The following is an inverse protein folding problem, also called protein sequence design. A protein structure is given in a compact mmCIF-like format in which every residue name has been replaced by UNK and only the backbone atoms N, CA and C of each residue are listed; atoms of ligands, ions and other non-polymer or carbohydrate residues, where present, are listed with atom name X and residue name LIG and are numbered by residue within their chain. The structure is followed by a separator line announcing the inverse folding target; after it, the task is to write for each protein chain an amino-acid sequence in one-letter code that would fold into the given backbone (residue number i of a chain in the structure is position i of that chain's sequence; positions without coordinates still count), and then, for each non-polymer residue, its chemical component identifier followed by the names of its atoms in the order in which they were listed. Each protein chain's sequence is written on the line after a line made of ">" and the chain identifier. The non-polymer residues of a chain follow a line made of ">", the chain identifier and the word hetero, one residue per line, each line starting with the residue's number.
data_IF_325075991480
#
_entry.id   IF_325075991480
#
_cell.length_a   1.000
_cell.length_b   1.000
_cell.length_c   1.000
_cell.angle_alpha   90.00
_cell.angle_beta   90.00
_cell.angle_gamma   90.00
#
_symmetry.space_group_name_H-M   'P 1'
#
loop_
_entity.id
_entity.type
_entity.pdbx_description
1 polymer ?
#
# COMPACT_ATOMS: atom_id res chain seq x y z
N UNK A 1 -12.45 8.69 22.61
CA UNK A 1 -13.47 8.02 22.50
C UNK A 1 -14.16 8.90 23.48
N UNK A 2 -15.50 9.85 23.19
CA UNK A 2 -16.05 10.92 24.50
C UNK A 2 -15.84 10.53 26.00
N UNK A 3 -16.16 9.37 26.00
CA UNK A 3 -15.97 8.52 27.58
C UNK A 3 -14.34 9.08 28.42
N UNK A 4 -13.58 8.84 27.25
CA UNK A 4 -12.07 9.33 27.82
C UNK A 4 -12.18 10.47 27.96
N UNK A 5 -12.44 11.74 27.23
CA UNK A 5 -12.09 13.39 27.28
C UNK A 5 -13.18 13.70 28.71
N UNK A 6 -13.99 13.30 29.18
CA UNK A 6 -15.11 13.63 29.70
C UNK A 6 -13.94 13.13 31.21
N UNK A 7 -13.16 12.00 31.20
CA UNK A 7 -12.56 11.88 32.57
C UNK A 7 -11.28 12.97 32.96
N UNK A 8 -10.95 13.99 31.71
CA UNK A 8 -9.58 14.77 32.08
C UNK A 8 -9.95 16.22 31.79
N UNK A 9 -10.53 16.71 32.70
CA UNK A 9 -11.13 18.13 32.78
C UNK A 9 -10.42 19.23 32.66
N UNK A 10 -8.51 19.00 33.33
CA UNK A 10 -7.44 19.70 32.59
C UNK A 10 -7.20 19.78 30.98
N UNK A 11 -7.25 18.70 30.64
CA UNK A 11 -7.09 18.45 29.09
C UNK A 11 -7.39 19.82 28.20
N UNK A 12 -6.54 20.42 27.90
CA UNK A 12 -6.47 21.91 26.75
C UNK A 12 -6.12 21.95 25.57
N UNK A 13 -5.44 20.88 25.14
CA UNK A 13 -4.74 19.97 23.58
C UNK A 13 -4.29 18.96 23.72
N UNK A 14 -5.18 18.49 22.46
CA UNK A 14 -4.55 16.89 21.45
C UNK A 14 -3.64 17.56 20.35
N UNK A 15 -2.43 16.81 20.69
CA UNK A 15 -1.27 17.06 19.36
C UNK A 15 -1.19 15.74 18.80
N UNK A 16 -1.99 15.64 17.62
CA UNK A 16 -2.19 14.47 16.72
C UNK A 16 -0.53 14.74 15.56
N UNK A 17 -0.09 13.77 15.29
CA UNK A 17 1.53 13.80 14.45
C UNK A 17 1.21 13.59 12.77
N UNK A 18 -0.27 12.77 13.01
CA UNK A 18 -0.79 12.69 11.67
C UNK A 18 -2.17 13.49 11.55
N UNK A 19 -2.95 13.33 10.71
CA UNK A 19 -4.28 13.69 10.55
C UNK A 19 -5.40 13.05 11.65
N UNK A 20 -6.33 13.29 12.42
CA UNK A 20 -7.20 13.32 13.10
C UNK A 20 -8.53 12.45 12.14
N UNK A 21 -8.51 11.08 13.03
CA UNK A 21 -9.17 10.10 12.49
C UNK A 21 -10.28 9.83 13.34
N UNK A 22 -11.26 8.87 12.74
CA UNK A 22 -12.37 8.07 14.02
C UNK A 22 -12.01 8.25 15.22
N UNK A 23 -10.41 7.89 15.98
CA UNK A 23 -10.50 7.40 17.56
C UNK A 23 -10.25 9.10 18.15
N UNK A 24 -10.39 10.39 17.10
CA UNK A 24 -10.61 11.21 18.01
C UNK A 24 -11.68 12.36 17.99
N UNK A 25 -12.76 11.87 18.96
CA UNK A 25 -14.22 12.85 18.44
C UNK A 25 -14.01 14.27 18.63
N UNK A 26 -13.78 15.01 17.13
CA UNK A 26 -13.79 16.23 17.41
C UNK A 26 -15.12 17.22 17.49
N UNK A 27 -16.06 16.43 17.74
CA UNK A 27 -17.19 17.30 18.29
C UNK A 27 -17.25 17.25 19.51
N UNK A 28 -17.05 16.53 20.74
CA UNK A 28 -16.40 16.34 21.74
C UNK A 28 -15.53 17.18 22.42
N UNK A 29 -14.78 17.01 21.22
CA UNK A 29 -13.12 18.04 21.97
C UNK A 29 -14.04 19.61 21.86
N UNK A 30 -14.58 19.75 20.50
CA UNK A 30 -14.94 21.33 20.77
C UNK A 30 -15.68 21.53 21.80
N UNK A 31 -16.90 20.36 21.89
CA UNK A 31 -17.67 21.21 23.27
C UNK A 31 -16.96 21.35 24.33
N UNK A 32 -15.71 20.29 24.88
CA UNK A 32 -15.13 20.55 26.02
C UNK A 32 -13.88 21.45 26.08
N UNK A 33 -13.94 22.55 24.95
CA UNK A 33 -13.01 23.52 24.88
C UNK A 33 -11.57 22.46 24.62
N UNK A 34 -11.43 21.35 23.94
CA UNK A 34 -10.38 20.90 23.96
C UNK A 34 -9.95 21.61 22.37
N UNK A 35 -8.23 21.94 22.38
CA UNK A 35 -8.00 22.18 20.41
C UNK A 35 -7.31 20.51 20.42
N UNK A 36 -7.33 20.51 19.02
CA UNK A 36 -6.88 19.76 18.19
C UNK A 36 -5.77 19.92 17.01
N UNK A 37 -4.60 19.88 17.42
CA UNK A 37 -3.71 20.04 16.50
C UNK A 37 -3.22 19.07 15.36
N UNK A 38 -3.67 18.94 14.32
CA UNK A 38 -3.58 17.77 13.07
C UNK A 38 -2.21 18.60 12.26
N UNK A 39 -1.08 17.12 12.14
CA UNK A 39 0.19 16.98 11.31
C UNK A 39 -0.17 16.70 10.02
N UNK A 40 0.80 17.56 9.08
CA UNK A 40 0.32 17.69 7.78
C UNK A 40 0.66 15.60 7.22
N UNK A 41 1.86 15.02 7.80
CA UNK A 41 1.73 14.13 7.10
C UNK A 41 3.02 14.39 6.47
N UNK A 42 4.04 13.36 6.33
CA UNK A 42 4.76 13.23 4.97
C UNK A 42 4.52 11.94 4.07
N UNK A 43 4.10 12.09 2.83
CA UNK A 43 4.20 11.15 1.80
C UNK A 43 5.26 10.33 1.63
N UNK A 44 6.46 10.93 2.03
CA UNK A 44 7.54 10.15 1.64
C UNK A 44 7.69 8.69 2.19
N UNK A 45 8.20 8.88 3.56
CA UNK A 45 8.01 7.18 4.42
C UNK A 45 7.38 6.23 3.95
N UNK A 46 5.97 6.55 3.73
CA UNK A 46 5.30 5.64 3.75
C UNK A 46 5.05 4.98 2.06
N UNK A 47 5.59 5.72 1.11
CA UNK A 47 5.92 5.46 0.04
C UNK A 47 7.53 4.38 -0.20
N UNK A 48 9.00 5.44 0.44
CA UNK A 48 9.60 4.54 0.48
C UNK A 48 9.42 2.61 1.06
N UNK A 49 8.55 3.03 2.25
CA UNK A 49 8.26 1.69 2.70
C UNK A 49 7.44 0.51 1.80
N UNK A 50 6.69 1.31 1.38
CA UNK A 50 5.86 0.31 0.27
C UNK A 50 6.84 -0.48 -1.05
N UNK A 51 7.38 0.99 -1.50
CA UNK A 51 8.69 0.42 -2.36
C UNK A 51 9.56 -0.53 -1.94
N UNK A 52 9.58 -0.31 -0.82
CA UNK A 52 11.08 -1.32 -0.12
C UNK A 52 10.44 -3.03 0.23
N UNK A 53 8.71 -3.10 0.40
CA UNK A 53 8.15 -3.86 0.22
C UNK A 53 8.12 -5.00 -0.91
N UNK A 54 7.91 -4.44 -2.33
CA UNK A 54 7.72 -4.23 -3.70
C UNK A 54 9.07 -4.85 -3.69
N UNK A 55 10.17 -4.08 -3.43
CA UNK A 55 11.41 -4.97 -3.78
C UNK A 55 12.17 -6.41 -3.22
N UNK A 56 11.90 -6.11 -1.92
CA UNK A 56 12.33 -7.07 -1.21
C UNK A 56 11.16 -8.64 -1.52
N UNK A 57 9.74 -8.45 -1.73
CA UNK A 57 8.92 -9.39 -2.09
C UNK A 57 9.63 -9.93 -3.89
N UNK A 58 9.15 -9.29 -4.41
CA UNK A 58 9.45 -9.12 -6.21
C UNK A 58 11.27 -9.72 -6.30
N UNK A 59 12.78 -9.01 -5.27
CA UNK A 59 13.52 -10.03 -5.71
C UNK A 59 13.80 -11.27 -4.61
N UNK A 60 12.88 -11.38 -3.74
CA UNK A 60 13.13 -12.64 -2.36
C UNK A 60 14.55 -12.04 -1.63
N UNK A 61 14.42 -10.69 -1.33
CA UNK A 61 15.53 -10.37 -0.56
C UNK A 61 15.33 -10.83 1.27
N UNK A 62 14.47 -11.09 1.59
CA UNK A 62 14.66 -11.78 2.77
C UNK A 62 15.41 -13.48 3.20
N UNK A 63 14.37 -13.92 1.83
CA UNK A 63 15.07 -15.31 1.58
C UNK A 63 16.60 -15.34 1.30
N UNK A 64 17.37 -14.53 -0.15
CA UNK A 64 18.77 -14.73 0.10
C UNK A 64 19.31 -14.17 1.32
N UNK A 65 19.00 -13.05 2.41
CA UNK A 65 19.41 -12.78 3.57
C UNK A 65 19.74 -14.08 4.46
N UNK A 66 18.60 -14.71 4.84
CA UNK A 66 18.64 -15.85 5.46
C UNK A 66 19.30 -17.10 4.64
N UNK A 67 19.53 -17.27 3.26
CA UNK A 67 20.66 -17.88 2.72
C UNK A 67 22.06 -17.64 3.30
N UNK A 68 21.74 -16.47 3.56
CA UNK A 68 24.12 -15.66 3.42
C UNK A 68 24.54 -15.95 4.78
N UNK A 69 22.74 -15.59 5.78
CA UNK A 69 23.26 -15.88 7.46
C UNK A 69 23.38 -17.56 7.94
N UNK A 70 22.82 -18.79 6.17
CA UNK A 70 23.35 -19.77 7.05
C UNK A 70 24.80 -20.26 5.89
N UNK A 71 25.39 -19.25 5.50
CA UNK A 71 26.55 -19.64 4.71
C UNK A 71 26.25 -19.91 3.32
N UNK A 72 24.87 -19.84 2.64
CA UNK A 72 24.81 -20.32 1.54
C UNK A 72 24.66 -18.64 0.37
N UNK A 73 26.15 -18.58 0.06
CA UNK A 73 26.01 -17.22 -1.09
C UNK A 73 24.90 -17.43 -2.19
N UNK A 74 24.61 -18.57 -3.19
CA UNK A 74 23.15 -18.28 -4.25
C UNK A 74 22.75 -19.53 -3.61
N UNK A 75 20.94 -20.11 -4.42
CA UNK A 75 20.85 -20.92 -4.04
C UNK A 75 21.15 -21.94 -4.49
N UNK A 76 22.33 -22.34 -5.34
CA UNK A 76 22.74 -23.34 -5.73
C UNK A 76 23.47 -23.76 -4.36
N UNK A 77 23.80 -23.35 -3.82
CA UNK A 77 23.82 -24.05 -2.40
C UNK A 77 23.05 -25.11 -1.45
N UNK A 78 21.53 -24.68 -2.07
CA UNK A 78 20.84 -25.88 -1.21
C UNK A 78 20.17 -26.58 -2.55
N UNK A 79 21.15 -27.56 -2.78
CA UNK A 79 21.12 -28.67 -3.17
C UNK A 79 19.74 -29.73 -2.84
N UNK A 80 18.42 -28.84 -2.41
CA UNK A 80 17.69 -30.03 -2.09
C UNK A 80 16.85 -29.85 -3.37
N UNK A 81 16.36 -31.22 -3.85
CA UNK A 81 15.43 -31.47 -4.17
C UNK A 81 13.81 -30.76 -4.41
N UNK A 82 13.60 -30.64 -2.74
CA UNK A 82 12.57 -30.50 -2.09
C UNK A 82 12.00 -28.65 -2.39
N UNK A 83 13.06 -27.95 -3.25
CA UNK A 83 12.56 -26.89 -3.51
C UNK A 83 11.75 -26.33 -4.33
N UNK A 84 10.81 -25.79 -4.07
CA UNK A 84 9.52 -24.87 -5.20
C UNK A 84 10.10 -24.50 -6.61
N UNK A 85 9.61 -25.04 -7.66
CA UNK A 85 10.23 -24.59 -8.73
C UNK A 85 9.83 -23.21 -8.73
N UNK A 86 10.85 -22.38 -9.26
CA UNK A 86 11.13 -20.82 -9.08
C UNK A 86 11.54 -20.35 -7.54
N UNK A 87 11.67 -21.32 -6.37
CA UNK A 87 11.77 -20.63 -4.81
C UNK A 87 13.40 -19.51 -5.30
N UNK A 88 14.24 -20.16 -6.53
CA UNK A 88 15.63 -19.56 -6.52
C UNK A 88 15.87 -18.14 -7.50
N UNK A 89 15.01 -17.48 -8.23
CA UNK A 89 14.79 -16.52 -8.90
C UNK A 89 14.21 -15.25 -8.25
N UNK A 90 14.15 -14.33 -8.07
CA UNK A 90 13.40 -13.19 -8.34
C UNK A 90 12.89 -12.40 -8.87
N UNK A 91 11.90 -12.21 -9.50
CA UNK A 91 11.45 -11.89 -10.64
C UNK A 91 11.82 -10.24 -11.04
N UNK A 92 12.17 -10.04 -11.51
CA UNK A 92 12.48 -8.30 -12.36
C UNK A 92 10.85 -7.55 -12.37
N UNK A 93 11.48 -6.20 -12.01
CA UNK A 93 10.09 -5.44 -12.54
C UNK A 93 9.48 -4.85 -13.83
N UNK A 94 10.46 -4.68 -14.36
CA UNK A 94 10.63 -3.84 -15.74
C UNK A 94 9.83 -4.52 -16.28
N UNK A 95 9.00 -3.92 -17.16
CA UNK A 95 7.93 -4.79 -18.34
C UNK A 95 6.52 -5.17 -17.89
N UNK A 96 6.76 -5.01 -16.13
CA UNK A 96 5.05 -4.98 -15.35
C UNK A 96 4.61 -4.46 -15.31
N UNK A 97 3.51 -4.72 -14.96
CA UNK A 97 2.56 -3.71 -14.68
C UNK A 97 2.23 -3.61 -13.12
N UNK A 98 2.45 -2.09 -13.00
CA UNK A 98 1.88 -1.69 -11.28
C UNK A 98 0.74 -0.72 -11.53
N UNK A 99 -0.25 -1.77 -10.55
CA UNK A 99 -1.80 -1.01 -10.53
C UNK A 99 -1.50 -0.36 -9.05
N UNK A 100 -1.97 0.93 -8.87
CA UNK A 100 -1.88 1.71 -8.22
C UNK A 100 -3.72 2.30 -7.42
N UNK A 101 -3.62 1.84 -6.38
CA UNK A 101 -5.10 1.74 -6.41
C UNK A 101 -5.42 3.20 -5.31
N UNK A 102 -5.59 4.03 -5.52
CA UNK A 102 -5.51 5.61 -5.19
C UNK A 102 -4.67 6.36 -5.97
N UNK A 103 -4.44 7.54 -6.41
CA UNK A 103 -3.83 8.16 -7.12
C UNK A 103 -3.36 9.68 -6.39
N UNK A 104 -2.96 9.40 -4.76
CA UNK A 104 -2.82 10.78 -3.85
C UNK A 104 -1.24 10.84 -3.38
N UNK A 105 -1.15 11.64 -2.81
CA UNK A 105 0.30 12.22 -2.55
C UNK A 105 1.17 10.89 -2.72
N UNK A 106 1.03 9.64 -2.08
CA UNK A 106 1.64 8.00 -1.69
C UNK A 106 1.81 7.49 -3.07
N UNK A 107 0.12 7.10 -3.33
CA UNK A 107 0.07 6.64 -4.73
C UNK A 107 1.08 7.41 -6.05
N UNK A 108 1.06 8.86 -6.08
CA UNK A 108 1.88 9.08 -7.04
C UNK A 108 3.35 8.95 -6.84
N UNK A 109 3.87 8.87 -5.51
CA UNK A 109 5.62 9.17 -5.44
C UNK A 109 5.74 7.22 -6.29
N UNK A 110 4.29 6.42 -5.36
CA UNK A 110 4.64 4.72 -5.74
C UNK A 110 4.63 4.78 -7.49
N UNK A 111 3.69 5.56 -7.89
CA UNK A 111 3.71 5.20 -9.66
C UNK A 111 5.49 5.70 -10.33
N UNK A 112 5.18 6.98 -9.42
CA UNK A 112 6.88 7.19 -10.06
C UNK A 112 8.33 6.77 -9.71
N UNK A 113 7.66 5.55 -8.63
CA UNK A 113 9.25 4.80 -8.59
C UNK A 113 8.76 3.55 -9.78
N UNK A 114 7.34 2.81 -10.02
CA UNK A 114 7.50 2.19 -10.88
C UNK A 114 7.59 2.52 -12.52
N UNK A 115 7.25 3.50 -12.26
CA UNK A 115 8.20 4.15 -13.48
C UNK A 115 9.43 4.75 -14.57
N UNK A 116 10.17 4.74 -12.74
CA UNK A 116 12.21 4.57 -13.11
C UNK A 116 12.36 3.30 -12.90
N UNK A 117 11.69 2.10 -12.27
CA UNK A 117 11.76 1.05 -12.93
C UNK A 117 11.83 -0.15 -13.69
N UNK A 118 10.87 1.07 -14.89
CA UNK A 118 10.54 0.29 -16.21
C UNK A 118 9.13 -0.23 -15.98
N UNK A 119 8.15 -0.09 -15.39
CA UNK A 119 6.99 -0.77 -15.24
C UNK A 119 6.10 0.27 -15.93
N UNK A 120 5.30 -0.51 -16.75
CA UNK A 120 3.62 0.04 -16.99
C UNK A 120 3.06 0.58 -15.47
N UNK A 121 2.85 1.26 -15.50
CA UNK A 121 1.90 2.21 -14.24
C UNK A 121 0.11 1.87 -14.72
N UNK A 122 -0.49 1.42 -14.12
CA UNK A 122 -1.94 1.35 -14.08
C UNK A 122 -2.78 1.65 -13.14
N UNK A 123 -3.34 2.91 -13.00
CA UNK A 123 -4.16 3.58 -11.79
C UNK A 123 -5.86 3.16 -12.13
N UNK A 124 -6.21 2.83 -10.63
CA UNK A 124 -7.77 2.88 -10.35
C UNK A 124 -8.38 3.68 -8.87
N UNK A 125 -9.03 4.13 -9.21
CA UNK A 125 -9.89 4.95 -8.05
C UNK A 125 -11.22 5.82 -9.16
N UNK A 126 -10.89 7.20 -8.23
CA UNK A 126 -12.37 8.14 -8.55
C UNK A 126 -12.15 8.65 -10.07
N UNK A 127 -12.64 9.09 -10.56
CA UNK A 127 -12.32 9.02 -12.57
C UNK A 127 -11.59 10.78 -12.36
N UNK A 128 -11.56 11.66 -11.44
CA UNK A 128 -10.72 12.51 -11.18
C UNK A 128 -8.79 12.06 -10.88
N UNK A 129 -9.21 10.96 -10.39
CA UNK A 129 -7.77 10.29 -10.13
C UNK A 129 -7.26 9.54 -10.99
N UNK A 130 -7.85 9.10 -12.00
CA UNK A 130 -8.02 8.17 -13.17
C UNK A 130 -7.37 9.51 -14.24
N UNK A 131 -7.99 10.41 -14.21
CA UNK A 131 -7.85 11.70 -15.27
C UNK A 131 -6.58 12.31 -14.89
N UNK A 132 -6.67 12.46 -13.65
CA UNK A 132 -4.87 12.80 -13.20
C UNK A 132 -4.08 11.80 -13.41
N UNK A 133 -4.05 10.82 -13.57
CA UNK A 133 -3.25 9.58 -13.33
C UNK A 133 -2.55 9.87 -15.61
N UNK A 134 -3.82 9.81 -16.09
CA UNK A 134 -3.36 9.90 -17.34
C UNK A 134 -2.50 11.58 -18.28
N UNK A 135 -3.00 12.20 -17.23
CA UNK A 135 -2.43 13.49 -17.48
C UNK A 135 -0.70 13.51 -16.97
N UNK A 136 -0.57 13.03 -15.88
CA UNK A 136 0.39 12.49 -15.33
C UNK A 136 1.60 11.60 -16.50
N UNK A 137 0.89 10.60 -17.66
CA UNK A 137 1.23 10.14 -18.10
C UNK A 137 1.67 8.41 -18.07
N UNK A 138 0.59 7.98 -16.79
CA UNK A 138 0.04 7.03 -16.67
C UNK A 138 -1.39 5.92 -17.26
N UNK A 139 -1.08 5.04 -17.37
CA UNK A 139 -2.37 4.33 -17.89
C UNK A 139 -3.43 4.39 -16.44
N UNK A 140 -5.21 4.42 -17.44
CA UNK A 140 -6.39 4.04 -16.08
C UNK A 140 -6.96 3.15 -16.30
N UNK A 141 -6.96 2.45 -15.28
CA UNK A 141 -7.96 0.97 -15.59
C UNK A 141 -9.42 1.15 -16.05
N UNK A 142 -9.85 0.74 -17.28
CA UNK A 142 -11.02 0.43 -17.84
C UNK A 142 -12.01 0.23 -16.57
N UNK A 143 -11.62 -1.02 -15.97
CA UNK A 143 -12.78 -1.40 -15.15
C UNK A 143 -12.43 -1.86 -13.75
N UNK A 144 -12.66 -2.61 -12.81
CA UNK A 144 -12.11 -3.01 -11.28
C UNK A 144 -11.34 -4.31 -11.80
N UNK A 145 -12.10 -5.25 -12.82
CA UNK A 145 -11.78 -6.55 -12.91
C UNK A 145 -10.58 -5.83 -13.88
N UNK A 146 -10.30 -5.65 -14.68
CA UNK A 146 -9.16 -4.94 -16.00
C UNK A 146 -8.16 -5.01 -14.74
N UNK A 147 -8.16 -4.01 -13.83
CA UNK A 147 -7.25 -3.17 -13.01
C UNK A 147 -6.76 -4.59 -12.27
N UNK A 148 -7.32 -5.66 -11.71
CA UNK A 148 -6.68 -6.80 -10.95
C UNK A 148 -6.60 -7.97 -12.15
N UNK A 149 -6.80 -7.73 -12.74
CA UNK A 149 -6.61 -9.09 -13.51
C UNK A 149 -5.08 -8.61 -14.58
N UNK A 150 -4.99 -6.88 -15.09
CA UNK A 150 -3.88 -6.67 -15.56
C UNK A 150 -2.17 -6.97 -14.54
N UNK A 151 -2.41 -6.56 -13.34
CA UNK A 151 -1.39 -6.42 -12.55
C UNK A 151 -0.35 -7.40 -12.10
N UNK A 152 0.74 -7.17 -12.25
CA UNK A 152 1.67 -7.75 -12.07
C UNK A 152 2.09 -7.60 -10.09
N UNK A 153 1.87 -6.41 -9.81
CA UNK A 153 1.83 -5.81 -8.10
C UNK A 153 0.88 -4.53 -8.34
N UNK A 154 0.06 -5.25 -7.14
CA UNK A 154 -1.10 -4.31 -6.87
C UNK A 154 -0.62 -3.50 -5.52
N UNK A 155 -0.79 -2.11 -5.78
CA UNK A 155 -0.56 -1.24 -4.68
C UNK A 155 -1.52 -0.66 -4.23
N UNK A 156 -1.98 -0.92 -2.42
CA UNK A 156 -3.02 -0.12 -2.38
C UNK A 156 -2.40 1.24 -1.23
N UNK A 157 -3.67 2.20 -1.75
CA UNK A 157 -3.25 3.79 -1.17
C UNK A 157 -4.30 4.53 -0.74
N UNK A 158 -5.62 3.94 -0.26
CA UNK A 158 -6.74 4.24 -0.04
C UNK A 158 -6.47 4.54 1.46
N UNK A 159 -7.50 5.65 1.92
CA UNK A 159 -7.77 6.23 3.14
C UNK A 159 -9.29 4.78 3.27
N UNK A 160 -8.90 4.85 4.90
CA UNK A 160 -9.81 4.04 5.21
C UNK A 160 -10.88 4.92 6.26
N UNK A 161 -12.39 4.72 5.28
CA UNK A 161 -13.86 5.26 5.45
C UNK A 161 -14.92 3.97 5.52
N UNK A 162 -15.59 4.23 6.10
CA UNK A 162 -17.07 3.51 5.85
C UNK A 162 -17.19 3.03 4.44
N UNK A 163 -16.78 3.24 3.46
CA UNK A 163 -17.21 3.43 2.06
C UNK A 163 -15.90 2.43 1.19
N UNK A 164 -14.75 2.40 1.92
CA UNK A 164 -13.60 1.78 1.83
C UNK A 164 -13.41 0.56 2.39
N UNK A 165 -14.34 0.07 3.67
CA UNK A 165 -14.03 -0.42 4.54
C UNK A 165 -14.64 -1.98 3.87
N UNK A 166 -13.18 -2.87 3.62
CA UNK A 166 -13.87 -4.30 2.64
C UNK A 166 -13.83 -3.94 1.56
N UNK A 167 -13.18 -2.83 0.57
CA UNK A 167 -13.08 -3.03 -0.38
C UNK A 167 -12.38 -3.71 -1.51
N UNK A 168 -11.95 -4.18 -1.03
CA UNK A 168 -11.16 -6.04 -1.68
C UNK A 168 -11.43 -6.91 -0.80
N UNK A 169 -12.31 -7.84 -2.06
CA UNK A 169 -12.44 -9.05 -1.76
C UNK A 169 -12.00 -10.01 -2.10
N UNK A 170 -11.89 -11.58 -1.98
CA UNK A 170 -11.98 -12.65 -2.33
C UNK A 170 -11.57 -12.32 -4.17
N UNK A 171 -13.52 -12.26 -4.34
CA UNK A 171 -13.44 -11.71 -6.02
C UNK A 171 -12.37 -11.57 -6.66
N UNK A 172 -11.79 -10.22 -5.92
CA UNK A 172 -10.71 -9.33 -7.25
C UNK A 172 -9.33 -10.16 -6.57
N UNK A 173 -9.26 -10.77 -5.43
CA UNK A 173 -7.76 -11.20 -5.32
C UNK A 173 -7.77 -12.46 -6.14
N UNK A 174 -8.95 -13.26 -6.36
CA UNK A 174 -8.29 -14.31 -7.13
C UNK A 174 -8.81 -14.28 -8.62
N UNK A 175 -8.80 -13.04 -9.40
CA UNK A 175 -8.37 -12.30 -10.54
C UNK A 175 -7.18 -11.87 -10.72
N UNK A 176 -6.44 -11.96 -10.00
CA UNK A 176 -4.72 -11.58 -9.89
C UNK A 176 -4.07 -12.98 -10.43
N UNK A 177 -3.27 -11.89 -11.09
CA UNK A 177 -2.30 -13.32 -11.77
C UNK A 177 -2.03 -14.28 -10.44
N UNK A 178 -1.81 -15.37 -10.70
CA UNK A 178 -0.63 -16.37 -9.83
C UNK A 178 0.31 -15.91 -9.05
N UNK A 179 1.14 -15.35 -9.97
CA UNK A 179 2.20 -14.55 -9.59
C UNK A 179 2.17 -13.02 -9.12
N UNK A 180 1.16 -12.84 -9.19
CA UNK A 180 1.04 -11.38 -8.59
C UNK A 180 1.21 -10.72 -7.50
N UNK A 181 1.82 -9.87 -7.04
CA UNK A 181 2.18 -9.50 -5.78
C UNK A 181 1.00 -8.17 -5.10
N UNK A 182 0.49 -8.78 -3.74
CA UNK A 182 -0.78 -7.54 -3.44
C UNK A 182 0.13 -7.03 -1.82
N UNK A 183 0.38 -5.87 -2.28
CA UNK A 183 0.67 -4.86 -0.75
C UNK A 183 -0.19 -3.78 -0.37
N UNK A 184 -0.37 -3.88 0.89
CA UNK A 184 -1.33 -2.81 1.21
C UNK A 184 -0.53 -2.26 2.80
N UNK A 185 0.32 -0.81 2.47
CA UNK A 185 0.71 -0.09 3.31
C UNK A 185 -0.45 0.71 4.08
N UNK A 186 -1.66 0.35 3.58
CA UNK A 186 -2.67 1.82 4.27
C UNK A 186 -3.52 1.82 5.43
N UNK A 187 -4.23 0.34 5.26
CA UNK A 187 -5.19 -0.30 6.54
C UNK A 187 -5.12 -1.59 5.81
N UNK A 188 -5.34 -2.33 7.12
CA UNK A 188 -5.95 -3.81 7.12
C UNK A 188 -7.31 -4.28 6.74
N UNK A 189 -8.28 -2.95 7.73
CA UNK A 189 -9.84 -3.62 7.02
C UNK A 189 -9.91 -3.01 5.65
N UNK A 190 -9.58 -2.28 4.95
CA UNK A 190 -9.40 -2.58 3.36
C UNK A 190 -9.94 -3.41 2.71
N UNK A 191 -9.30 -4.81 3.13
CA UNK A 191 -9.49 -5.79 2.15
C UNK A 191 -10.27 -6.90 3.88
N UNK A 192 -11.41 -7.61 2.85
CA UNK A 192 -12.16 -8.55 3.26
C UNK A 192 -11.61 -9.47 4.52
N UNK A 193 -11.84 -9.78 5.42
CA UNK A 193 -11.12 -11.03 6.68
C UNK A 193 -11.96 -12.12 6.21
#
# INVERSE_FOLDING_TARGET
>A
PRALLEKLPKLKLISQTGRAGPHIDIAACTRLGIAVAEGTGSPIAPAELTWALIMAAMRRVPQYIGNLKHGAWQQSGLKSAAMPPNFALGMRLSGKTLGVWGYGRIGQRVASYGRAFGMKVMVWGRDASREKAVTDGHGAATSREAFFEQCDVLSMHLRLVPETRGVVTLEDLVRMKSTALFVNTSRAELVVE
#
